data_IF_650972436932
#
_entry.id   IF_650972436932
#
_cell.length_a   1.000
_cell.length_b   1.000
_cell.length_c   1.000
_cell.angle_alpha   90.00
_cell.angle_beta   90.00
_cell.angle_gamma   90.00
#
_symmetry.space_group_name_H-M   'P 1'
#
loop_
_entity.id
_entity.type
_entity.pdbx_description
1 polymer ?
#
# COMPACT_ATOMS: atom_id res chain seq x y z
N UNK A 1 13.14 2.73 12.61
CA UNK A 1 12.35 1.76 13.49
C UNK A 1 12.34 0.27 13.14
N UNK A 2 12.71 -0.25 14.41
CA UNK A 2 12.84 -1.42 14.65
C UNK A 2 11.86 -2.47 14.84
N UNK A 3 11.01 -1.54 15.99
CA UNK A 3 10.06 -2.17 16.89
C UNK A 3 8.81 -1.14 16.47
N UNK A 4 7.60 -1.66 17.06
CA UNK A 4 6.27 -1.02 17.36
C UNK A 4 6.28 0.10 18.68
N UNK A 5 7.67 -0.81 19.41
CA UNK A 5 8.00 0.34 20.75
C UNK A 5 8.65 1.92 20.77
N UNK A 6 8.97 1.17 19.62
CA UNK A 6 10.46 2.65 19.01
C UNK A 6 8.85 3.27 18.40
N UNK A 7 8.33 3.34 17.44
CA UNK A 7 7.32 4.44 17.35
C UNK A 7 6.42 4.69 18.23
N UNK A 8 6.22 4.26 19.28
CA UNK A 8 5.30 4.32 20.48
C UNK A 8 6.56 5.46 21.25
N UNK A 9 7.39 5.39 21.70
CA UNK A 9 8.14 6.32 22.18
C UNK A 9 8.87 7.24 21.08
N UNK A 10 8.92 7.03 20.10
CA UNK A 10 9.13 8.58 19.28
C UNK A 10 7.91 9.74 19.27
N UNK A 11 6.68 8.92 19.33
CA UNK A 11 5.40 9.21 19.38
C UNK A 11 5.13 10.55 20.83
N UNK A 12 5.52 9.85 21.89
CA UNK A 12 5.64 10.36 23.16
C UNK A 12 6.30 11.35 23.28
N UNK A 13 7.52 11.14 22.74
CA UNK A 13 8.57 12.19 22.54
C UNK A 13 8.36 13.98 21.86
N UNK A 14 7.96 13.60 20.38
CA UNK A 14 7.01 14.41 19.67
C UNK A 14 5.76 14.96 20.82
N UNK A 15 4.64 14.37 21.26
CA UNK A 15 3.37 15.10 22.06
C UNK A 15 4.18 15.79 23.28
N UNK A 16 5.66 15.29 23.75
CA UNK A 16 6.34 16.47 24.73
C UNK A 16 6.62 17.30 24.79
N UNK A 17 7.10 17.27 23.30
CA UNK A 17 7.54 18.55 22.79
C UNK A 17 6.67 19.60 21.97
N UNK A 18 5.19 18.94 22.42
CA UNK A 18 4.32 19.64 22.11
C UNK A 18 3.69 19.62 20.37
N UNK A 19 4.11 19.02 19.73
CA UNK A 19 3.99 18.18 18.20
C UNK A 19 2.40 17.93 18.20
N UNK A 20 1.36 18.16 17.70
CA UNK A 20 0.19 17.12 17.04
C UNK A 20 0.87 16.09 16.64
N UNK A 21 0.40 14.73 17.54
CA UNK A 21 0.55 13.58 16.85
C UNK A 21 -0.71 12.73 16.07
N UNK A 22 -1.05 12.10 15.26
CA UNK A 22 -1.83 11.69 14.34
C UNK A 22 -0.61 9.79 14.27
N UNK A 23 -1.89 9.01 15.38
CA UNK A 23 -1.33 7.57 15.39
C UNK A 23 -1.88 6.51 14.44
N UNK A 24 -1.53 5.70 13.42
CA UNK A 24 -1.92 5.02 12.74
C UNK A 24 -1.07 3.53 13.09
N UNK A 25 -2.10 2.65 13.95
CA UNK A 25 -1.67 1.25 14.31
C UNK A 25 -2.18 0.27 13.38
N UNK A 26 -1.46 -0.67 13.16
CA UNK A 26 -1.91 -2.02 12.13
C UNK A 26 -2.30 -1.74 11.02
N UNK A 27 -1.59 0.14 10.24
CA UNK A 27 -2.76 0.29 8.86
C UNK A 27 -1.95 -1.29 7.50
N UNK A 28 -2.81 -1.77 6.80
CA UNK A 28 -1.78 -2.91 6.32
C UNK A 28 -2.17 -1.79 4.68
N UNK A 29 -0.79 -1.08 4.26
CA UNK A 29 -0.71 -0.41 2.96
C UNK A 29 -0.14 -1.88 1.82
N UNK A 30 -1.32 -2.31 1.18
CA UNK A 30 -0.97 -3.40 0.08
C UNK A 30 0.05 -3.94 0.15
N UNK A 31 1.28 -4.28 0.99
CA UNK A 31 2.47 -5.57 1.16
C UNK A 31 2.87 -5.27 2.11
N UNK A 32 2.17 -4.60 3.28
CA UNK A 32 2.74 -4.29 4.46
C UNK A 32 2.02 -3.94 5.76
N UNK A 33 2.22 -4.51 6.81
CA UNK A 33 1.19 -4.22 7.92
C UNK A 33 2.46 -2.90 8.78
N UNK A 34 1.74 -1.69 9.20
CA UNK A 34 2.73 -1.04 9.57
C UNK A 34 2.28 -0.30 10.70
N UNK A 35 2.84 0.14 11.61
CA UNK A 35 2.38 0.78 12.35
C UNK A 35 3.34 2.40 12.42
N UNK A 36 2.31 3.38 12.40
CA UNK A 36 2.78 4.99 11.91
C UNK A 36 2.22 5.95 12.96
N UNK A 37 3.20 6.51 13.33
CA UNK A 37 3.04 8.67 13.14
C UNK A 37 3.08 9.40 12.26
N UNK A 38 2.16 10.33 12.12
CA UNK A 38 2.38 11.54 11.45
C UNK A 38 2.48 12.87 12.58
N UNK A 39 3.37 13.62 12.04
CA UNK A 39 3.16 15.05 13.24
C UNK A 39 3.57 16.44 11.84
N UNK A 40 2.81 17.29 12.35
CA UNK A 40 3.22 18.62 11.24
C UNK A 40 4.50 19.14 12.34
N UNK A 41 5.39 19.44 11.46
CA UNK A 41 6.90 20.40 11.95
C UNK A 41 6.33 21.91 11.95
N UNK A 42 6.90 22.54 12.47
CA UNK A 42 6.66 24.31 13.15
C UNK A 42 6.20 24.88 11.51
N UNK A 43 6.97 24.48 10.65
CA UNK A 43 6.77 24.91 9.29
C UNK A 43 5.72 24.60 8.11
N UNK A 44 4.67 23.55 9.22
CA UNK A 44 3.28 23.20 8.41
C UNK A 44 3.70 21.90 7.73
N UNK A 45 4.65 21.47 7.87
CA UNK A 45 5.12 20.64 6.85
C UNK A 45 4.66 19.10 7.46
N UNK A 46 4.23 18.05 6.52
CA UNK A 46 4.03 16.98 7.17
C UNK A 46 4.94 15.58 7.45
N UNK A 47 5.51 14.78 8.49
CA UNK A 47 6.04 14.39 8.55
C UNK A 47 5.81 12.81 9.13
N UNK A 48 6.38 11.60 8.82
CA UNK A 48 6.27 10.20 8.94
C UNK A 48 6.55 9.17 9.60
N UNK A 49 7.02 8.99 10.50
CA UNK A 49 7.83 8.21 11.33
C UNK A 49 6.61 6.23 11.47
N UNK A 50 7.46 5.54 10.71
CA UNK A 50 6.52 4.40 11.01
C UNK A 50 7.85 2.71 11.08
N UNK A 51 6.79 2.06 11.11
CA UNK A 51 7.96 0.46 11.35
C UNK A 51 6.72 -0.58 10.49
N UNK A 52 7.87 -1.48 9.71
CA UNK A 52 6.67 -2.41 9.39
C UNK A 52 7.07 -3.57 10.16
N UNK A 53 5.87 -4.29 10.59
CA UNK A 53 5.81 -5.38 11.47
C UNK A 53 5.49 -6.76 10.91
N UNK A 54 5.35 -6.91 9.37
CA UNK A 54 5.00 -7.89 9.14
C UNK A 54 4.57 -7.56 7.56
N UNK A 55 5.18 -8.30 6.46
CA UNK A 55 4.56 -8.55 5.31
C UNK A 55 3.15 -9.04 5.02
N UNK A 56 2.56 -7.96 4.32
CA UNK A 56 0.91 -8.39 4.21
C UNK A 56 0.97 -9.98 3.32
N UNK A 57 0.50 -10.52 4.20
CA UNK A 57 0.46 -12.01 3.55
C UNK A 57 -0.67 -13.10 2.82
N UNK A 58 -1.01 -12.15 1.71
CA UNK A 58 -1.82 -12.22 1.03
C UNK A 58 -1.26 -11.62 -0.26
N UNK A 59 -0.56 -11.87 -1.12
CA UNK A 59 0.29 -11.43 -2.56
C UNK A 59 0.70 -12.92 -3.05
N UNK A 60 1.26 -13.91 -2.05
CA UNK A 60 2.06 -14.73 -2.85
C UNK A 60 1.68 -16.33 -2.69
N UNK A 61 0.56 -16.49 -2.42
CA UNK A 61 0.21 -17.78 -1.73
C UNK A 61 -1.06 -18.59 -3.06
N UNK A 62 -1.39 -17.67 -3.58
CA UNK A 62 -2.54 -17.96 -4.59
C UNK A 62 -2.67 -17.55 -6.38
N UNK A 63 -1.62 -18.14 -6.85
CA UNK A 63 -1.81 -18.61 -8.11
C UNK A 63 -2.28 -20.07 -7.85
N UNK A 64 -3.16 -20.51 -8.44
CA UNK A 64 -3.19 -22.19 -8.74
C UNK A 64 -2.43 -21.82 -9.59
N UNK A 65 -1.56 -23.35 -9.55
CA UNK A 65 -1.48 -23.90 -10.56
C UNK A 65 -2.04 -23.68 -12.15
N UNK A 66 -2.13 -22.77 -12.72
CA UNK A 66 -2.55 -22.68 -13.84
C UNK A 66 -1.86 -24.08 -14.52
N UNK A 67 -2.45 -25.31 -14.34
CA UNK A 67 -2.02 -26.67 -15.32
C UNK A 67 -2.77 -26.35 -16.55
N UNK A 68 -2.31 -26.64 -17.89
CA UNK A 68 -2.67 -26.78 -18.95
C UNK A 68 -3.19 -25.61 -19.84
N UNK A 69 -2.06 -24.45 -20.46
CA UNK A 69 -1.98 -24.49 -21.94
C UNK A 69 -0.93 -23.64 -22.24
N UNK A 70 0.03 -23.86 -22.62
CA UNK A 70 0.87 -23.02 -23.16
C UNK A 70 1.23 -23.70 -24.54
N UNK A 71 0.67 -24.50 -24.77
CA UNK A 71 0.29 -24.59 -26.48
C UNK A 71 -1.27 -25.27 -26.70
N UNK A 72 -1.98 -24.40 -26.66
CA UNK A 72 -3.11 -24.31 -27.06
C UNK A 72 -3.34 -23.35 -28.50
N UNK A 73 -3.54 -24.03 -30.10
CA UNK A 73 -3.40 -23.44 -30.65
C UNK A 73 -4.54 -22.24 -30.52
N UNK A 74 -3.63 -20.62 -31.06
CA UNK A 74 -4.53 -19.80 -30.95
C UNK A 74 -5.39 -20.07 -32.59
N UNK A 75 -5.99 -20.75 -32.70
CA UNK A 75 -7.38 -20.38 -33.95
C UNK A 75 -7.74 -19.16 -33.86
N UNK A 76 -7.42 -18.40 -35.28
CA UNK A 76 -7.25 -16.90 -35.52
C UNK A 76 -8.82 -16.71 -35.01
N UNK A 77 -9.00 -16.07 -34.27
CA UNK A 77 -10.49 -15.09 -33.57
C UNK A 77 -10.60 -13.62 -34.89
N UNK A 78 -11.40 -13.85 -36.10
CA UNK A 78 -11.57 -13.02 -36.74
C UNK A 78 -11.87 -11.64 -35.75
N UNK A 79 -11.14 -10.31 -36.56
CA UNK A 79 -11.43 -9.07 -36.49
C UNK A 79 -13.22 -8.48 -36.34
N UNK A 80 -13.05 -8.65 -34.81
CA UNK A 80 -14.70 -7.44 -34.55
C UNK A 80 -14.16 -6.13 -34.17
N UNK A 81 -14.01 -5.31 -35.21
CA UNK A 81 -13.86 -3.60 -34.31
C UNK A 81 -15.28 -2.97 -33.71
N UNK A 82 -14.71 -2.18 -32.96
CA UNK A 82 -16.16 -1.83 -32.16
C UNK A 82 -16.21 -0.20 -32.83
N UNK A 83 -16.90 0.18 -33.76
CA UNK A 83 -17.59 1.65 -34.12
C UNK A 83 -17.61 2.12 -32.78
N UNK A 84 -17.72 3.09 -32.38
CA UNK A 84 -17.33 4.19 -31.03
C UNK A 84 -17.81 5.30 -31.93
N UNK A 85 -19.34 6.16 -30.99
CA UNK A 85 -19.28 6.96 -31.90
C UNK A 85 -18.48 8.31 -31.57
N UNK A 86 -18.48 9.43 -32.30
CA UNK A 86 -17.53 10.26 -32.50
C UNK A 86 -18.04 11.61 -31.71
N UNK A 87 -17.71 12.04 -30.42
CA UNK A 87 -18.04 13.21 -29.78
C UNK A 87 -17.53 14.55 -30.52
N UNK A 88 -18.01 15.45 -31.21
CA UNK A 88 -17.37 16.41 -31.73
C UNK A 88 -17.38 17.72 -30.79
N UNK A 89 -16.01 18.37 -30.21
CA UNK A 89 -15.67 19.72 -29.72
C UNK A 89 -16.60 20.60 -28.58
#
# INVERSE_FOLDING_TARGET
METTAEVTAATDRLKDAGLTTVEENDTSCCYALQDKVWVTGPGKEPWEVYVVKADADALGSSAPNRGDACCGTRERTADAEPAGPRIPR
#
